data_IF_827140300253
#
_entry.id   IF_827140300253
#
_cell.length_a   1.000
_cell.length_b   1.000
_cell.length_c   1.000
_cell.angle_alpha   90.00
_cell.angle_beta   90.00
_cell.angle_gamma   90.00
#
_symmetry.space_group_name_H-M   'P 1'
#
loop_
_entity.id
_entity.type
_entity.pdbx_description
1 polymer ?
#
# COMPACT_ATOMS: atom_id res chain seq x y z
N UNK A 1 -1.15 -17.60 11.64
CA UNK A 1 -1.25 -16.37 10.80
C UNK A 1 -0.87 -16.09 9.54
N UNK A 2 -1.32 -16.05 8.32
CA UNK A 2 -0.77 -16.00 6.73
C UNK A 2 0.12 -15.06 6.55
N UNK A 3 1.15 -14.65 5.44
CA UNK A 3 1.83 -14.45 5.83
C UNK A 3 1.53 -12.70 4.79
N UNK A 4 1.91 -11.89 4.64
CA UNK A 4 1.24 -10.73 4.03
C UNK A 4 2.17 -11.11 2.38
N UNK A 5 1.34 -10.54 1.08
CA UNK A 5 2.00 -11.04 -0.06
C UNK A 5 1.71 -9.91 -0.99
N UNK A 6 2.75 -9.27 -1.89
CA UNK A 6 2.20 -8.42 -2.71
C UNK A 6 2.87 -8.81 -3.89
N UNK A 7 2.26 -9.06 -5.07
CA UNK A 7 2.19 -9.73 -6.61
C UNK A 7 3.28 -11.05 -6.00
N UNK A 8 4.58 -11.05 -6.78
CA UNK A 8 5.15 -12.34 -6.43
C UNK A 8 6.49 -12.08 -5.16
N UNK A 9 6.22 -11.10 -4.12
CA UNK A 9 7.12 -10.97 -2.98
C UNK A 9 6.15 -11.41 -1.47
N UNK A 10 6.88 -12.82 -1.16
CA UNK A 10 5.96 -12.67 0.33
C UNK A 10 6.91 -12.14 1.38
N UNK A 11 6.56 -11.43 2.71
CA UNK A 11 7.10 -10.75 3.32
C UNK A 11 7.66 -12.58 4.62
N UNK A 12 8.80 -12.34 4.41
CA UNK A 12 9.61 -13.11 5.21
C UNK A 12 8.96 -12.72 6.68
N UNK A 13 8.72 -11.78 7.56
CA UNK A 13 8.40 -11.90 8.88
C UNK A 13 7.31 -10.70 8.62
N UNK A 14 5.69 -10.96 8.82
CA UNK A 14 4.82 -10.07 8.77
C UNK A 14 4.86 -9.01 9.11
N UNK A 15 4.87 -7.77 8.81
CA UNK A 15 4.81 -6.27 9.25
C UNK A 15 4.62 -5.97 11.00
N UNK A 16 5.29 -5.19 11.89
CA UNK A 16 4.96 -4.96 13.60
C UNK A 16 3.53 -4.27 13.43
N UNK A 17 2.93 -3.44 12.33
CA UNK A 17 2.52 -2.49 12.55
C UNK A 17 1.36 -2.49 11.45
N UNK A 18 0.13 -2.47 11.41
CA UNK A 18 -0.81 -2.76 10.44
C UNK A 18 -2.11 -1.29 10.70
N UNK A 19 -2.29 -0.51 9.76
CA UNK A 19 -3.35 0.40 9.41
C UNK A 19 -4.27 0.14 8.58
N UNK A 20 -5.56 0.41 8.59
CA UNK A 20 -6.19 0.72 7.55
C UNK A 20 -6.96 1.73 7.46
N UNK A 21 -7.36 2.41 6.88
CA UNK A 21 -8.31 3.60 7.14
C UNK A 21 -8.84 3.17 5.40
N UNK A 22 -10.16 3.99 5.97
CA UNK A 22 -11.14 4.31 4.61
C UNK A 22 -11.07 5.66 4.18
N UNK A 23 -10.75 5.69 3.01
CA UNK A 23 -11.53 7.36 2.44
C UNK A 23 -11.72 7.58 0.93
N UNK A 24 -12.85 8.81 0.66
CA UNK A 24 -13.40 8.89 -0.21
C UNK A 24 -13.24 10.30 -0.66
N UNK A 25 -13.19 10.80 -1.70
CA UNK A 25 -13.10 11.63 -2.66
C UNK A 25 -14.68 12.58 -2.43
N UNK A 26 -14.52 13.99 -2.16
CA UNK A 26 -15.59 14.69 -2.37
C UNK A 26 -16.15 15.56 -3.36
N UNK A 27 -16.86 15.38 -4.24
CA UNK A 27 -17.24 15.68 -5.62
C UNK A 27 -17.78 17.35 -5.41
N UNK A 28 -17.51 18.30 -5.86
CA UNK A 28 -17.78 19.66 -5.50
C UNK A 28 -18.07 20.33 -7.15
N UNK A 29 -18.91 21.38 -7.14
CA UNK A 29 -19.52 21.89 -8.10
C UNK A 29 -19.14 23.71 -7.91
N UNK A 30 -18.29 24.33 -8.50
CA UNK A 30 -18.57 25.67 -8.33
C UNK A 30 -19.85 26.95 -9.04
N UNK A 31 -20.49 27.23 -7.54
CA UNK A 31 -21.58 27.91 -7.93
C UNK A 31 -21.84 29.05 -7.86
N UNK A 32 -20.89 30.14 -6.77
CA UNK A 32 -20.40 31.29 -7.38
C UNK A 32 -19.11 31.31 -6.70
N UNK A 33 -18.18 32.55 -7.09
CA UNK A 33 -17.13 32.78 -7.49
C UNK A 33 -16.91 32.72 -5.35
N UNK A 34 -15.75 31.84 -5.39
CA UNK A 34 -15.52 31.65 -3.50
C UNK A 34 -16.62 30.93 -2.93
N UNK A 35 -17.09 29.85 -3.74
CA UNK A 35 -18.43 29.01 -3.25
C UNK A 35 -18.13 27.90 -3.66
N UNK A 36 -18.81 27.19 -2.94
CA UNK A 36 -18.86 25.46 -3.67
C UNK A 36 -20.38 24.42 -3.11
N UNK A 37 -20.62 24.02 -4.10
CA UNK A 37 -21.55 22.64 -3.53
C UNK A 37 -20.87 21.63 -3.54
N UNK A 38 -21.20 20.97 -2.49
CA UNK A 38 -20.81 19.24 -2.41
C UNK A 38 -21.69 18.47 -3.48
N UNK A 39 -21.70 17.86 -4.38
CA UNK A 39 -22.28 17.59 -5.52
C UNK A 39 -22.72 15.96 -5.29
N UNK A 40 -21.49 15.42 -4.81
CA UNK A 40 -21.80 13.97 -4.52
C UNK A 40 -20.53 13.34 -3.52
N UNK A 41 -20.60 12.12 -3.41
CA UNK A 41 -19.47 11.49 -2.84
C UNK A 41 -19.00 10.37 -3.68
N UNK A 42 -17.42 10.71 -4.13
CA UNK A 42 -16.59 9.70 -4.45
C UNK A 42 -16.59 8.54 -4.13
N UNK A 43 -15.78 7.05 -4.39
CA UNK A 43 -15.94 6.24 -4.42
C UNK A 43 -15.27 5.67 -3.11
N UNK A 44 -15.11 5.50 -2.09
CA UNK A 44 -14.95 4.61 -1.17
C UNK A 44 -13.77 3.82 -1.29
N UNK A 45 -12.63 4.11 -0.90
CA UNK A 45 -11.19 3.17 -0.88
C UNK A 45 -10.46 3.17 0.07
N UNK A 46 -10.30 1.76 0.54
CA UNK A 46 -9.18 1.55 1.78
C UNK A 46 -7.49 1.53 1.53
N UNK A 47 -7.54 2.18 2.46
CA UNK A 47 -5.87 2.31 2.25
C UNK A 47 -5.05 1.60 3.25
N UNK A 48 -4.38 0.58 3.29
CA UNK A 48 -3.94 -0.08 4.20
C UNK A 48 -1.82 0.26 4.32
N UNK A 49 -1.85 0.33 5.49
CA UNK A 49 -0.53 1.27 5.70
C UNK A 49 0.16 0.12 6.42
N UNK A 50 1.81 -0.08 6.78
CA UNK A 50 2.11 -0.69 7.63
C UNK A 50 4.02 -0.58 7.95
N UNK A 51 4.45 -1.10 8.77
CA UNK A 51 5.76 -1.07 8.99
C UNK A 51 6.24 -2.12 9.54
N UNK A 52 7.35 -2.47 9.57
CA UNK A 52 8.24 -3.55 10.13
C UNK A 52 9.64 -3.20 9.76
N UNK A 53 10.11 -4.31 10.09
CA UNK A 53 11.49 -4.49 9.83
C UNK A 53 12.30 -5.83 8.84
N UNK A 54 13.18 -5.52 7.59
CA UNK A 54 13.61 -6.50 7.61
C UNK A 54 14.76 -6.51 8.20
N UNK A 55 15.46 -8.31 8.67
CA UNK A 55 16.89 -8.42 9.43
C UNK A 55 16.82 -9.59 8.84
N UNK A 56 18.02 -9.91 8.73
CA UNK A 56 19.11 -10.84 8.89
C UNK A 56 20.10 -10.67 7.39
N UNK A 57 20.69 -11.45 6.71
CA UNK A 57 21.17 -11.64 5.36
C UNK A 57 20.89 -10.77 4.35
N UNK A 58 19.02 -11.15 4.18
CA UNK A 58 18.32 -10.97 2.94
C UNK A 58 17.84 -9.63 3.04
N UNK A 59 18.38 -8.46 4.24
CA UNK A 59 17.40 -7.24 4.59
C UNK A 59 17.45 -6.43 3.24
N UNK A 60 18.17 -6.13 3.38
CA UNK A 60 18.24 -5.47 1.87
C UNK A 60 18.03 -5.60 0.38
N UNK A 61 17.97 -7.57 0.31
CA UNK A 61 17.41 -7.75 -0.92
C UNK A 61 16.44 -7.43 -0.92
N UNK A 62 15.24 -7.82 0.32
CA UNK A 62 14.37 -7.42 0.42
C UNK A 62 13.83 -6.81 0.28
N UNK A 63 14.26 -5.54 0.75
CA UNK A 63 13.90 -4.08 0.80
C UNK A 63 14.20 -3.95 -0.96
N UNK A 64 14.84 -3.98 -1.42
CA UNK A 64 15.04 -3.89 -2.62
C UNK A 64 13.95 -4.51 -4.07
N UNK A 65 13.75 -5.38 -3.70
CA UNK A 65 12.84 -6.30 -4.18
C UNK A 65 11.45 -5.75 -3.67
N UNK A 66 11.21 -5.19 -2.91
CA UNK A 66 9.85 -3.81 -2.55
C UNK A 66 9.89 -2.76 -3.60
N UNK A 67 11.40 -2.08 -3.41
CA UNK A 67 11.40 -0.80 -3.94
C UNK A 67 11.01 -1.02 -5.79
N UNK A 68 11.81 -1.94 -5.94
CA UNK A 68 11.27 -2.58 -7.52
C UNK A 68 9.83 -2.66 -8.08
N UNK A 69 8.72 -3.15 -6.37
CA UNK A 69 7.56 -3.69 -6.93
C UNK A 69 6.93 -1.77 -6.89
N UNK A 70 7.62 -1.28 -6.07
CA UNK A 70 7.13 0.32 -6.08
C UNK A 70 6.68 0.98 -7.24
N UNK A 71 7.98 0.71 -8.05
CA UNK A 71 8.26 1.26 -9.22
C UNK A 71 7.47 1.03 -10.63
N UNK A 72 6.96 -0.10 -10.07
CA UNK A 72 5.51 -0.61 -11.03
C UNK A 72 4.53 -0.35 -10.85
N UNK A 73 3.96 0.71 -12.05
CA UNK A 73 2.64 1.58 -12.13
C UNK A 73 1.21 0.68 -12.30
N UNK A 74 1.62 -0.71 -12.23
CA UNK A 74 0.06 -1.69 -12.38
C UNK A 74 -0.04 -2.30 -11.00
N UNK A 75 -1.39 -2.23 -10.74
CA UNK A 75 -1.99 -3.39 -9.61
C UNK A 75 -1.56 -4.30 -9.48
N UNK A 76 -1.55 -4.81 -8.12
CA UNK A 76 -1.20 -6.33 -8.12
C UNK A 76 -2.04 -6.69 -6.89
N UNK A 77 -2.10 -7.82 -7.04
CA UNK A 77 -3.04 -8.64 -6.13
C UNK A 77 -2.20 -8.75 -4.44
N UNK A 78 -2.90 -8.38 -3.43
CA UNK A 78 -2.21 -8.32 -2.23
C UNK A 78 -3.12 -9.08 -1.46
N UNK A 79 -2.13 -9.92 -0.58
CA UNK A 79 -2.70 -11.08 -0.17
C UNK A 79 -2.46 -10.38 1.78
N UNK A 80 -3.55 -9.94 2.13
CA UNK A 80 -3.31 -9.35 3.81
C UNK A 80 -3.59 -10.60 4.57
N UNK A 81 -3.22 -10.89 6.07
CA UNK A 81 -3.57 -12.09 6.95
C UNK A 81 -4.91 -11.74 7.50
N UNK A 82 -5.41 -10.35 7.34
CA UNK A 82 -6.70 -10.55 8.05
C UNK A 82 -7.64 -10.21 6.74
N UNK A 83 -7.55 -9.01 5.73
CA UNK A 83 -8.30 -8.77 5.00
C UNK A 83 -8.79 -10.31 3.81
N UNK A 84 -7.40 -10.24 4.01
CA UNK A 84 -7.53 -11.80 2.13
C UNK A 84 -7.06 -10.99 0.76
N UNK A 85 -7.62 -11.49 -0.08
CA UNK A 85 -6.85 -10.96 -1.28
C UNK A 85 -7.51 -9.96 -1.52
N UNK A 86 -7.27 -8.86 -2.63
CA UNK A 86 -7.40 -7.18 -2.85
C UNK A 86 -6.47 -7.10 -4.17
N UNK A 87 -6.89 -6.63 -4.84
CA UNK A 87 -6.22 -5.71 -5.83
C UNK A 87 -5.94 -4.25 -5.40
N UNK A 88 -4.56 -3.56 -5.34
CA UNK A 88 -4.03 -2.61 -4.63
C UNK A 88 -2.62 -2.07 -5.81
N UNK A 89 -2.48 -0.73 -5.29
CA UNK A 89 -1.33 -0.33 -6.11
C UNK A 89 -0.37 -0.13 -4.97
N UNK A 90 1.11 -0.22 -4.48
CA UNK A 90 1.71 0.14 -3.86
C UNK A 90 2.31 1.57 -3.94
N UNK A 91 1.80 2.10 -3.63
CA UNK A 91 1.82 3.57 -4.12
C UNK A 91 2.79 4.62 -3.15
N UNK A 92 2.87 3.94 -2.28
CA UNK A 92 4.50 4.31 -1.13
C UNK A 92 5.16 3.67 -0.62
N UNK A 93 6.45 3.57 -0.18
CA UNK A 93 7.83 3.01 0.24
C UNK A 93 8.40 3.88 0.79
N UNK A 94 8.84 3.48 2.15
CA UNK A 94 9.69 4.63 2.82
C UNK A 94 10.83 3.70 3.88
N UNK A 95 12.12 4.06 3.82
CA UNK A 95 12.92 3.42 4.83
C UNK A 95 12.94 4.36 6.33
N UNK A 96 12.29 3.91 7.33
CA UNK A 96 12.13 5.01 8.20
C UNK A 96 13.43 5.13 8.97
N UNK A 97 14.23 4.50 8.95
CA UNK A 97 15.77 4.78 9.87
C UNK A 97 17.08 4.19 8.97
N UNK A 98 18.03 4.98 9.02
CA UNK A 98 19.41 4.93 8.28
C UNK A 98 19.77 3.15 8.42
N UNK A 99 19.97 2.45 7.17
CA UNK A 99 19.72 1.68 7.49
C UNK A 99 21.05 1.09 8.11
N UNK A 100 21.29 -0.49 8.70
CA UNK A 100 22.35 -1.18 8.86
C UNK A 100 22.50 -2.10 8.82
N UNK A 101 23.70 -2.64 8.84
CA UNK A 101 24.26 -4.37 8.18
C UNK A 101 22.72 -5.44 9.12
N UNK A 102 22.60 -6.05 8.00
CA UNK A 102 21.11 -6.94 8.21
C UNK A 102 19.81 -6.39 9.03
N UNK A 103 19.83 -5.13 8.41
CA UNK A 103 18.71 -4.33 9.33
C UNK A 103 18.35 -3.58 8.27
N UNK A 104 17.09 -3.04 8.32
CA UNK A 104 16.46 -2.52 7.58
C UNK A 104 14.68 -2.27 7.60
N UNK A 105 14.65 -1.02 8.45
CA UNK A 105 13.17 -0.20 8.78
C UNK A 105 12.38 -0.21 7.69
N UNK A 106 11.31 -0.21 7.66
CA UNK A 106 10.36 0.85 6.47
C UNK A 106 9.33 0.43 6.62
N UNK A 107 8.34 1.91 6.09
CA UNK A 107 6.87 1.62 5.84
C UNK A 107 6.24 1.49 4.72
N UNK A 108 5.08 1.02 4.36
CA UNK A 108 4.53 0.98 3.30
C UNK A 108 3.11 1.76 3.06
N UNK A 109 2.60 1.51 1.73
CA UNK A 109 1.05 2.60 1.72
C UNK A 109 0.80 1.86 0.47
N UNK A 110 -0.21 0.87 0.49
CA UNK A 110 -0.69 -0.07 -0.61
C UNK A 110 -2.66 1.06 -0.42
N UNK A 111 -3.21 1.22 -1.66
CA UNK A 111 -4.21 1.94 -1.88
C UNK A 111 -4.84 0.83 -2.64
N UNK A 112 -6.37 0.50 -2.75
CA UNK A 112 -7.07 -0.30 -3.42
C UNK A 112 -7.39 -0.01 -4.51
N UNK A 113 -7.33 -0.95 -5.44
CA UNK A 113 -7.66 -0.86 -7.11
C UNK A 113 -8.95 -0.60 -7.18
N UNK A 114 -9.69 -0.02 -7.98
CA UNK A 114 -10.75 0.16 -8.67
C UNK A 114 -10.76 -0.70 -9.59
N UNK A 115 -12.29 -1.29 -10.31
CA UNK A 115 -12.56 -2.31 -10.73
C UNK A 115 -11.78 -2.23 -12.33
N UNK A 116 -12.32 -0.76 -12.72
CA UNK A 116 -11.04 -0.67 -13.60
C UNK A 116 -9.52 -1.03 -14.00
N UNK A 117 -8.58 -0.98 -12.52
CA UNK A 117 -7.78 -1.21 -12.63
C UNK A 117 -7.16 -2.43 -12.13
N UNK A 118 -8.44 -3.78 -12.28
CA UNK A 118 -8.41 -5.04 -11.82
C UNK A 118 -6.97 -5.56 -12.77
N UNK A 119 -5.34 -6.62 -11.61
CA UNK A 119 -4.80 -6.65 -12.58
C UNK A 119 -5.31 -7.99 -13.07
N UNK A 120 -4.60 -8.73 -14.07
CA UNK A 120 -4.67 -10.17 -14.50
C UNK A 120 -4.22 -11.01 -13.36
N UNK A 121 -4.85 -12.46 -13.75
CA UNK A 121 -4.32 -13.33 -12.42
C UNK A 121 -3.23 -14.20 -13.54
#
# INVERSE_FOLDING_TARGET
>A
MDKLKFKNFIWPRNPEVYKTHYTRDLVYNEVSEGYFQLVGLGDLKRVITGSGVFSGESAFADFKRLEALCAETAAGWLIHPVWGKSAAFLVELEMTQEPRENYVAYSFKFLEATIGDMPEE
#
